data_IF_226201735263
#
_entry.id   IF_226201735263
#
_cell.length_a   1.000
_cell.length_b   1.000
_cell.length_c   1.000
_cell.angle_alpha   90.00
_cell.angle_beta   90.00
_cell.angle_gamma   90.00
#
_symmetry.space_group_name_H-M   'P 1'
#
loop_
_entity.id
_entity.type
_entity.pdbx_description
1 polymer ?
#
# COMPACT_ATOMS: atom_id res chain seq x y z
N UNK A 1 29.50 -5.81 6.74
CA UNK A 1 28.33 -4.88 7.33
C UNK A 1 27.75 -5.56 8.21
N UNK A 2 26.96 -5.07 9.30
CA UNK A 2 26.54 -5.28 10.69
C UNK A 2 25.05 -6.00 9.75
N UNK A 3 24.55 -6.97 9.71
CA UNK A 3 23.36 -7.42 9.78
C UNK A 3 22.30 -6.50 10.32
N UNK A 4 21.49 -5.72 9.94
CA UNK A 4 20.51 -4.77 10.44
C UNK A 4 19.34 -5.84 10.79
N UNK A 5 18.84 -5.70 12.26
CA UNK A 5 18.01 -6.37 12.78
C UNK A 5 16.70 -5.56 13.51
N UNK A 6 15.68 -6.45 13.55
CA UNK A 6 14.83 -5.99 14.47
C UNK A 6 14.86 -5.31 16.13
N UNK A 7 14.29 -4.20 16.36
CA UNK A 7 14.70 -3.71 17.45
C UNK A 7 14.13 -4.20 18.68
N UNK A 8 13.02 -5.41 18.03
CA UNK A 8 12.56 -5.93 19.33
C UNK A 8 12.17 -7.57 18.64
N UNK A 9 11.87 -8.50 19.87
CA UNK A 9 11.58 -9.92 19.39
C UNK A 9 10.65 -10.37 18.04
N UNK A 10 10.91 -10.02 16.84
CA UNK A 10 10.21 -10.48 15.89
C UNK A 10 9.99 -12.10 15.78
N UNK A 11 8.98 -12.67 16.29
CA UNK A 11 8.61 -14.24 16.46
C UNK A 11 7.81 -14.52 15.18
N UNK A 12 7.83 -16.11 14.91
CA UNK A 12 7.01 -16.54 13.96
C UNK A 12 5.74 -16.54 14.03
N UNK A 13 5.29 -16.78 15.36
CA UNK A 13 4.29 -16.96 15.73
C UNK A 13 3.21 -15.68 15.85
N UNK A 14 4.03 -14.12 15.76
CA UNK A 14 3.51 -13.63 15.36
C UNK A 14 3.22 -12.68 13.89
N UNK A 15 3.82 -13.72 13.20
CA UNK A 15 3.51 -13.24 11.54
C UNK A 15 2.47 -14.10 11.46
N UNK A 16 2.00 -15.26 11.62
CA UNK A 16 1.04 -16.17 11.93
C UNK A 16 -0.71 -15.49 12.17
N UNK A 17 -0.39 -14.59 13.23
CA UNK A 17 -1.29 -14.01 13.64
C UNK A 17 -1.81 -12.49 13.04
N UNK A 18 -0.56 -11.63 12.09
CA UNK A 18 -0.67 -11.01 11.62
C UNK A 18 -0.91 -10.97 9.93
N UNK A 19 -0.75 -12.24 9.43
CA UNK A 19 -0.63 -12.59 7.66
C UNK A 19 -1.73 -14.14 8.15
N UNK A 20 -2.89 -14.17 7.81
CA UNK A 20 -3.66 -15.05 8.33
C UNK A 20 -4.10 -15.85 6.88
N UNK A 21 -2.69 -16.03 6.23
CA UNK A 21 -2.73 -17.45 4.92
C UNK A 21 -1.55 -18.65 5.38
N UNK A 22 -2.18 -20.20 4.84
CA UNK A 22 -1.50 -20.74 4.79
C UNK A 22 -0.12 -20.87 4.06
N UNK A 23 0.30 -19.55 3.88
CA UNK A 23 1.96 -19.41 3.57
C UNK A 23 3.00 -18.13 4.33
N UNK A 24 2.05 -18.10 5.40
CA UNK A 24 2.67 -16.89 6.14
C UNK A 24 4.43 -17.16 6.67
N UNK A 25 4.70 -17.85 7.33
CA UNK A 25 5.91 -18.74 7.05
C UNK A 25 7.17 -17.93 5.80
N UNK A 26 6.80 -18.25 4.84
CA UNK A 26 7.32 -17.59 3.86
C UNK A 26 7.43 -16.07 3.65
N UNK A 27 6.18 -15.55 4.19
CA UNK A 27 6.44 -14.04 4.54
C UNK A 27 6.78 -13.72 5.72
N UNK A 28 7.32 -14.55 6.57
CA UNK A 28 8.10 -14.24 7.79
C UNK A 28 8.88 -14.19 7.56
N UNK A 29 9.82 -15.27 6.84
CA UNK A 29 11.20 -15.69 6.28
C UNK A 29 11.64 -14.23 5.26
N UNK A 30 10.66 -13.82 4.44
CA UNK A 30 10.96 -12.60 3.25
C UNK A 30 11.01 -11.18 4.59
N UNK A 31 9.60 -10.84 5.82
CA UNK A 31 9.62 -9.88 6.27
C UNK A 31 11.19 -9.91 7.24
N UNK A 32 11.55 -10.48 7.68
CA UNK A 32 13.02 -10.83 8.40
C UNK A 32 13.89 -10.56 7.76
N UNK A 33 14.01 -10.56 6.44
CA UNK A 33 15.60 -10.34 5.47
C UNK A 33 15.26 -8.68 4.90
N UNK A 34 13.64 -8.33 4.59
CA UNK A 34 14.50 -7.41 4.39
C UNK A 34 13.59 -6.00 4.57
N UNK A 35 12.39 -6.20 5.73
CA UNK A 35 12.07 -4.73 6.73
C UNK A 35 13.49 -4.22 7.47
N UNK A 36 13.99 -4.85 8.13
CA UNK A 36 15.63 -4.19 8.74
C UNK A 36 16.02 -3.41 7.83
N UNK A 37 16.25 -3.73 6.38
CA UNK A 37 17.31 -3.16 5.62
C UNK A 37 16.77 -1.92 5.36
N UNK A 38 15.57 -1.41 5.09
CA UNK A 38 14.13 -0.38 5.37
C UNK A 38 14.21 0.62 6.39
N UNK A 39 15.05 0.24 7.61
CA UNK A 39 14.59 0.51 8.82
C UNK A 39 12.82 0.60 9.37
N UNK A 40 12.32 -0.84 8.84
CA UNK A 40 11.12 -1.07 9.35
C UNK A 40 11.37 -2.11 10.51
N UNK A 41 11.91 -1.66 11.02
CA UNK A 41 12.54 -2.52 12.33
C UNK A 41 12.00 -2.39 13.74
N UNK A 42 11.16 -1.32 14.23
CA UNK A 42 10.87 -1.19 15.41
C UNK A 42 9.08 -1.97 15.05
N UNK A 43 8.57 -2.37 16.77
CA UNK A 43 7.18 -2.90 16.54
C UNK A 43 6.22 -1.91 15.88
N UNK A 44 5.87 -0.69 16.31
CA UNK A 44 5.34 0.60 15.83
C UNK A 44 5.96 0.54 14.16
N UNK A 45 6.85 0.70 13.52
CA UNK A 45 7.12 0.35 12.25
C UNK A 45 6.68 -0.54 11.54
N UNK A 46 6.94 -1.78 11.85
CA UNK A 46 6.15 -3.13 11.74
C UNK A 46 4.04 -3.65 11.61
N UNK A 47 4.08 -2.24 12.80
CA UNK A 47 2.65 -2.91 12.83
C UNK A 47 1.94 -1.76 11.89
N UNK A 48 2.37 -0.89 11.39
CA UNK A 48 1.96 0.38 10.80
C UNK A 48 2.27 -0.38 9.23
N UNK A 49 3.18 -0.96 9.07
CA UNK A 49 3.68 -1.44 7.65
C UNK A 49 2.79 -2.49 7.21
N UNK A 50 2.77 -3.61 8.34
CA UNK A 50 1.41 -4.63 8.18
C UNK A 50 -0.21 -3.97 8.33
N UNK A 51 -0.42 -3.13 8.81
CA UNK A 51 -1.91 -2.79 8.32
C UNK A 51 -1.94 -2.18 7.37
N UNK A 52 -1.22 -1.26 6.42
CA UNK A 52 -1.18 -0.82 5.27
C UNK A 52 -0.95 -1.67 4.34
N UNK A 53 -0.29 -2.11 4.36
CA UNK A 53 -0.14 -2.97 3.11
C UNK A 53 -0.70 -4.12 3.22
N UNK A 54 -1.34 -4.49 4.10
CA UNK A 54 -2.62 -5.71 4.42
C UNK A 54 -3.54 -5.33 3.89
N UNK A 55 -3.92 -4.08 4.15
CA UNK A 55 -4.73 -3.30 3.93
C UNK A 55 -5.11 -3.62 2.27
N UNK A 56 -4.04 -3.00 1.15
CA UNK A 56 -3.81 -2.23 0.07
C UNK A 56 -3.80 -3.73 -0.60
N UNK A 57 -3.61 -4.81 0.13
CA UNK A 57 -3.07 -6.06 -1.18
C UNK A 57 -3.84 -7.16 -0.37
N UNK A 58 -5.28 -6.32 0.36
CA UNK A 58 -6.32 -8.11 0.55
C UNK A 58 -5.56 -8.98 1.17
N UNK A 59 -4.47 -8.53 2.34
CA UNK A 59 -3.49 -9.63 3.36
C UNK A 59 -3.12 -9.87 2.54
N UNK A 60 -2.20 -9.82 1.92
CA UNK A 60 -0.95 -10.05 1.05
C UNK A 60 -0.79 -10.81 -0.05
N UNK A 61 -2.47 -10.81 -0.66
CA UNK A 61 -2.73 -11.91 -1.40
C UNK A 61 -2.79 -11.15 -3.13
N UNK A 62 -2.92 -10.19 -2.96
CA UNK A 62 -2.79 -9.81 -4.68
C UNK A 62 -1.47 -8.57 -4.53
N UNK A 63 -0.79 -9.28 -5.61
CA UNK A 63 0.59 -8.90 -5.93
C UNK A 63 0.68 -8.77 -7.23
N UNK A 64 0.05 -8.50 -7.90
CA UNK A 64 -0.02 -8.10 -9.42
C UNK A 64 -1.71 -7.53 -9.40
N UNK A 65 -1.77 -6.73 -10.71
CA UNK A 65 -3.49 -5.86 -10.81
C UNK A 65 -3.89 -7.08 -11.91
N UNK A 66 -5.06 -7.09 -11.58
CA UNK A 66 -6.47 -7.89 -11.88
C UNK A 66 -7.12 -7.22 -13.38
N UNK A 67 -6.55 -7.21 -14.54
CA UNK A 67 -7.58 -6.20 -15.44
C UNK A 67 -8.18 -7.21 -16.35
N UNK A 68 -8.60 -8.48 -15.86
CA UNK A 68 -10.00 -8.65 -16.47
C UNK A 68 -11.17 -8.54 -16.34
N UNK A 69 -11.75 -7.47 -17.53
CA UNK A 69 -12.78 -6.87 -17.19
C UNK A 69 -13.47 -7.15 -18.18
N UNK A 70 -14.96 -6.84 -18.19
CA UNK A 70 -16.10 -7.53 -19.42
C UNK A 70 -16.43 -6.08 -19.79
N UNK A 71 -16.60 -5.99 -21.40
CA UNK A 71 -16.91 -4.52 -22.21
C UNK A 71 -17.87 -3.78 -21.11
N UNK A 72 -18.61 -3.64 -20.73
CA UNK A 72 -19.46 -3.53 -20.16
C UNK A 72 -18.89 -2.42 -19.09
N UNK A 73 -18.22 -2.91 -17.91
CA UNK A 73 -17.22 -2.90 -16.92
C UNK A 73 -15.91 -1.82 -17.59
N UNK A 74 -15.08 -1.99 -18.41
CA UNK A 74 -14.62 -1.23 -19.42
C UNK A 74 -15.41 0.20 -19.59
N UNK A 75 -16.63 0.30 -20.13
CA UNK A 75 -17.27 1.43 -20.55
C UNK A 75 -17.28 1.94 -19.06
N UNK A 76 -17.70 1.87 -18.44
CA UNK A 76 -18.19 2.21 -16.71
C UNK A 76 -16.85 2.67 -16.15
N UNK A 77 -15.81 1.69 -15.81
CA UNK A 77 -14.31 2.13 -15.17
C UNK A 77 -13.64 2.76 -15.74
N UNK A 78 -13.22 2.51 -17.14
CA UNK A 78 -12.42 3.73 -18.03
C UNK A 78 -12.94 4.28 -19.08
N UNK A 79 -14.17 4.81 -18.70
CA UNK A 79 -15.19 5.44 -19.93
C UNK A 79 -13.71 6.48 -20.84
N UNK A 80 -13.00 7.15 -20.14
CA UNK A 80 -11.71 8.27 -20.87
C UNK A 80 -10.81 7.33 -22.38
N UNK A 81 -10.68 5.86 -21.58
CA UNK A 81 -10.16 4.79 -22.84
C UNK A 81 -11.19 4.07 -23.41
N UNK A 82 -11.98 4.28 -23.74
CA UNK A 82 -13.33 3.38 -24.37
C UNK A 82 -14.49 3.96 -25.04
N UNK A 83 -15.58 4.30 -23.96
CA UNK A 83 -16.89 4.89 -24.12
C UNK A 83 -16.55 5.97 -24.83
N UNK A 84 -15.66 6.94 -24.14
CA UNK A 84 -15.18 8.59 -24.70
C UNK A 84 -14.35 8.55 -26.08
N UNK A 85 -13.88 7.67 -26.20
CA UNK A 85 -12.51 7.14 -27.17
C UNK A 85 -13.54 6.83 -28.33
N UNK A 86 -14.77 6.31 -28.86
CA UNK A 86 -15.15 5.72 -29.14
C UNK A 86 -14.34 3.95 -29.27
N UNK A 87 -13.98 3.37 -28.44
CA UNK A 87 -13.35 2.75 -28.75
C UNK A 87 -14.31 1.07 -28.61
N UNK A 88 -14.29 0.35 -29.51
CA UNK A 88 -15.60 -0.64 -29.30
C UNK A 88 -14.53 -2.03 -27.85
N UNK A 89 -15.57 -1.71 -26.77
CA UNK A 89 -15.11 -2.72 -25.36
C UNK A 89 -15.23 -3.69 -25.61
N UNK A 90 -15.69 -4.36 -26.59
CA UNK A 90 -16.32 -5.86 -26.66
C UNK A 90 -14.76 -6.38 -27.70
N UNK A 91 -13.84 -5.51 -28.85
CA UNK A 91 -12.73 -5.99 -28.92
C UNK A 91 -11.57 -6.37 -27.98
N UNK A 92 -11.99 -5.88 -26.57
CA UNK A 92 -11.14 -5.72 -25.32
C UNK A 92 -11.84 -7.07 -24.04
N UNK A 93 -12.61 -7.29 -24.14
CA UNK A 93 -13.40 -8.15 -23.07
C UNK A 93 -12.55 -9.46 -23.02
N UNK A 94 -12.01 -9.00 -21.12
CA UNK A 94 -11.65 -10.14 -20.73
C UNK A 94 -9.81 -10.58 -21.53
N UNK A 95 -9.64 -9.66 -21.98
CA UNK A 95 -8.16 -9.66 -22.93
C UNK A 95 -7.51 -8.27 -21.79
N UNK A 96 -6.75 -9.07 -20.46
CA UNK A 96 -5.83 -8.45 -19.51
C UNK A 96 -4.85 -7.58 -20.40
N UNK A 97 -4.42 -8.09 -21.09
CA UNK A 97 -2.99 -7.60 -21.73
C UNK A 97 -3.82 -6.10 -22.73
N UNK A 98 -4.52 -6.19 -23.81
CA UNK A 98 -5.06 -5.48 -24.59
C UNK A 98 -5.53 -4.04 -23.87
N UNK A 99 -5.87 -4.59 -22.44
CA UNK A 99 -6.98 -3.83 -21.68
C UNK A 99 -5.54 -2.48 -21.06
N UNK A 100 -4.91 -3.38 -20.68
CA UNK A 100 -3.38 -2.48 -19.84
C UNK A 100 -2.57 -1.74 -20.60
N UNK A 101 -2.09 -2.45 -21.59
CA UNK A 101 -1.71 -1.75 -23.03
C UNK A 101 -2.47 -0.56 -23.69
N UNK A 102 -3.95 -0.43 -23.40
CA UNK A 102 -4.82 0.84 -23.59
C UNK A 102 -4.49 1.80 -22.66
N UNK A 103 -4.62 1.51 -21.34
CA UNK A 103 -4.99 2.14 -19.92
C UNK A 103 -3.53 3.33 -19.68
N UNK A 104 -3.11 2.21 -20.25
CA UNK A 104 -1.02 2.59 -19.61
C UNK A 104 -0.59 3.51 -20.80
N UNK A 105 -1.14 3.21 -21.81
CA UNK A 105 -0.06 4.09 -23.10
C UNK A 105 0.30 5.20 -23.06
N UNK A 106 1.35 5.64 -23.29
CA UNK A 106 2.01 6.75 -23.20
C UNK A 106 2.33 7.95 -21.75
N UNK A 107 1.78 6.98 -20.65
CA UNK A 107 1.95 7.55 -19.17
C UNK A 107 2.72 6.75 -18.59
N UNK A 108 3.65 7.40 -17.60
CA UNK A 108 4.55 7.31 -16.41
C UNK A 108 5.52 6.57 -17.23
N UNK A 109 5.73 7.55 -18.38
CA UNK A 109 6.83 6.71 -19.20
C UNK A 109 6.58 5.69 -20.07
N UNK A 110 5.71 4.99 -20.09
CA UNK A 110 5.14 3.45 -21.00
C UNK A 110 5.29 4.32 -22.68
N UNK A 111 5.46 3.85 -23.04
CA UNK A 111 4.99 3.20 -24.69
C UNK A 111 4.05 3.69 -25.20
N UNK A 112 3.68 3.63 -26.25
CA UNK A 112 2.36 3.56 -26.97
C UNK A 112 1.49 2.47 -26.57
N UNK A 113 0.70 2.12 -27.47
CA UNK A 113 -0.41 0.72 -27.44
C UNK A 113 0.28 -0.28 -28.02
N UNK A 114 1.19 -0.07 -28.92
CA UNK A 114 2.03 -1.22 -29.73
C UNK A 114 2.94 -1.81 -28.35
N UNK A 115 3.89 -0.79 -27.82
CA UNK A 115 4.93 -0.98 -27.09
C UNK A 115 4.81 -2.00 -26.18
N UNK A 116 3.62 -2.47 -25.54
CA UNK A 116 3.49 -3.77 -24.65
C UNK A 116 4.23 -3.17 -23.19
N UNK A 117 4.17 -1.84 -23.35
CA UNK A 117 4.82 -1.65 -21.92
C UNK A 117 3.39 -1.23 -20.97
N UNK A 118 1.69 -0.99 -21.26
CA UNK A 118 1.08 -1.31 -20.23
C UNK A 118 0.63 -2.39 -19.49
N UNK A 119 1.35 -3.71 -20.77
CA UNK A 119 0.83 -4.97 -19.85
C UNK A 119 2.13 -5.38 -18.58
N UNK A 120 3.34 -5.16 -19.36
CA UNK A 120 5.02 -5.13 -18.32
C UNK A 120 4.60 -4.45 -17.36
N UNK A 121 4.71 -3.15 -17.21
CA UNK A 121 4.86 -2.28 -15.93
C UNK A 121 3.33 -1.96 -15.48
N UNK A 122 2.42 -3.00 -15.75
CA UNK A 122 0.89 -2.75 -14.59
C UNK A 122 1.59 -3.03 -13.49
N UNK A 123 0.26 -2.41 -12.77
CA UNK A 123 0.24 -3.14 -10.85
C UNK A 123 1.18 -4.06 -10.47
N UNK A 124 1.87 -4.06 -9.97
CA UNK A 124 2.66 -4.71 -9.15
C UNK A 124 2.98 -4.59 -8.06
N UNK A 125 3.39 -5.80 -6.85
CA UNK A 125 3.24 -5.61 -5.53
C UNK A 125 2.75 -5.63 -4.34
N UNK A 126 2.84 -5.61 -3.52
CA UNK A 126 1.63 -4.93 -2.19
C UNK A 126 0.98 -3.78 -2.45
N UNK A 127 2.13 -2.58 -2.71
CA UNK A 127 1.59 -1.49 -2.95
C UNK A 127 1.39 -0.77 -4.75
N UNK A 128 1.52 -1.68 -5.07
CA UNK A 128 1.15 -2.03 -6.51
C UNK A 128 1.85 -1.07 -7.14
N UNK A 129 2.90 -1.00 -7.33
CA UNK A 129 4.24 -0.61 -8.36
C UNK A 129 3.56 -0.47 -9.43
N UNK A 130 3.10 0.65 -10.53
CA UNK A 130 2.70 0.72 -11.94
C UNK A 130 3.82 1.99 -12.77
N UNK A 131 3.94 1.48 -13.88
CA UNK A 131 4.44 2.27 -14.82
C UNK A 131 6.02 2.41 -15.25
N UNK A 132 6.42 2.13 -16.70
CA UNK A 132 7.95 2.25 -16.62
C UNK A 132 8.79 3.46 -16.02
N UNK A 133 8.53 4.43 -15.61
CA UNK A 133 9.02 5.44 -14.84
C UNK A 133 9.16 4.96 -13.41
N UNK A 134 8.10 4.65 -12.50
CA UNK A 134 8.25 4.05 -11.35
C UNK A 134 8.91 2.60 -11.39
N UNK A 135 9.12 1.79 -11.86
CA UNK A 135 10.01 0.37 -12.29
C UNK A 135 11.29 0.45 -12.31
N UNK A 136 11.52 1.59 -13.06
CA UNK A 136 12.60 2.18 -13.35
C UNK A 136 13.63 2.83 -12.12
N UNK A 137 12.64 3.88 -11.40
CA UNK A 137 13.69 3.91 -10.28
C UNK A 137 13.65 3.51 -8.97
N UNK A 138 12.77 2.04 -8.88
CA UNK A 138 12.77 0.82 -7.72
C UNK A 138 14.01 0.17 -8.73
N UNK A 139 13.89 -0.21 -10.09
CA UNK A 139 15.24 -1.13 -10.47
C UNK A 139 16.74 -0.59 -10.23
N UNK A 140 16.59 1.03 -10.74
CA UNK A 140 17.90 1.67 -10.12
C UNK A 140 18.50 1.46 -8.37
N UNK A 141 17.41 1.81 -7.48
CA UNK A 141 17.91 1.38 -5.92
C UNK A 141 18.22 0.21 -6.28
N UNK A 142 17.61 -1.02 -6.28
CA UNK A 142 17.79 -2.21 -6.21
C UNK A 142 19.09 -2.52 -7.09
N UNK A 143 19.76 -1.92 -7.68
CA UNK A 143 20.86 -2.69 -8.64
C UNK A 143 20.55 -3.38 -9.68
N UNK A 144 19.04 -3.38 -10.12
CA UNK A 144 19.03 -4.25 -11.16
C UNK A 144 17.81 -3.44 -12.42
N UNK A 145 17.53 -4.41 -13.78
CA UNK A 145 17.07 -4.08 -14.60
C UNK A 145 15.30 -4.06 -14.78
N UNK A 146 14.78 -2.91 -15.34
CA UNK A 146 13.55 -2.61 -14.72
C UNK A 146 12.65 -3.76 -15.69
N UNK A 147 13.05 -4.61 -16.19
CA UNK A 147 12.59 -5.63 -16.38
C UNK A 147 12.67 -6.79 -15.63
N UNK A 148 13.85 -7.11 -15.12
CA UNK A 148 14.31 -8.32 -14.21
C UNK A 148 13.32 -7.73 -12.64
N UNK A 149 13.14 -6.43 -12.51
CA UNK A 149 12.12 -5.92 -11.59
C UNK A 149 10.62 -6.07 -11.97
N UNK A 150 10.01 -6.13 -12.92
CA UNK A 150 8.84 -6.72 -13.44
C UNK A 150 8.45 -8.17 -12.64
N UNK A 151 9.44 -9.08 -12.45
CA UNK A 151 8.70 -10.42 -12.16
C UNK A 151 9.48 -10.53 -10.86
N UNK A 152 10.19 -10.00 -10.09
CA UNK A 152 10.84 -10.00 -8.92
C UNK A 152 10.00 -9.09 -7.90
N UNK A 153 9.19 -8.06 -8.12
CA UNK A 153 8.20 -7.30 -7.56
C UNK A 153 7.15 -8.16 -7.01
N UNK A 154 6.79 -9.12 -7.74
CA UNK A 154 5.57 -10.29 -7.83
C UNK A 154 6.32 -11.71 -6.80
N UNK A 155 7.47 -11.81 -6.79
CA UNK A 155 7.55 -12.17 -5.65
C UNK A 155 7.51 -11.96 -4.14
N UNK A 156 7.15 -12.91 -2.99
CA UNK A 156 6.98 -12.05 -1.86
C UNK A 156 8.63 -10.87 -0.83
N UNK A 157 9.78 -11.61 -1.41
CA UNK A 157 10.73 -10.47 -1.35
C UNK A 157 10.62 -9.63 -2.31
N UNK A 158 10.53 -9.47 -3.07
CA UNK A 158 10.26 -8.38 -4.10
C UNK A 158 9.02 -7.29 -4.20
N UNK A 159 7.49 -7.71 -3.66
CA UNK A 159 6.53 -7.41 -2.87
C UNK A 159 7.15 -6.51 -1.74
N UNK A 160 7.93 -6.77 -0.78
CA UNK A 160 8.07 -6.36 -0.03
C UNK A 160 9.11 -5.60 0.06
N UNK A 161 10.13 -5.50 -0.91
CA UNK A 161 10.93 -4.35 -1.14
C UNK A 161 10.59 -3.48 -1.83
N UNK A 162 9.64 -3.62 -2.89
CA UNK A 162 8.93 -2.34 -3.51
C UNK A 162 7.94 -1.61 -2.86
N UNK A 163 7.38 -2.01 -2.05
CA UNK A 163 6.67 -1.19 -0.92
C UNK A 163 7.41 -0.75 0.18
N UNK A 164 8.65 -1.51 0.47
CA UNK A 164 9.56 -0.81 1.78
C UNK A 164 9.87 0.53 0.52
N UNK A 165 10.48 0.41 -0.39
CA UNK A 165 10.90 1.77 -1.21
C UNK A 165 10.12 2.60 -1.35
N UNK A 166 8.89 2.51 -1.65
CA UNK A 166 8.24 3.41 -1.74
C UNK A 166 7.97 4.33 -0.47
N UNK A 167 8.02 3.41 0.79
CA UNK A 167 7.76 3.76 1.92
C UNK A 167 8.78 4.78 2.63
N UNK A 168 9.88 4.39 2.08
CA UNK A 168 10.99 5.06 1.95
C UNK A 168 10.79 6.35 1.32
N UNK A 169 10.67 6.16 0.41
CA UNK A 169 10.97 7.50 -0.64
C UNK A 169 9.69 8.53 -0.13
N UNK A 170 8.86 7.76 0.58
CA UNK A 170 7.87 8.79 1.05
C UNK A 170 7.72 9.62 2.69
N UNK A 171 8.49 8.95 3.21
CA UNK A 171 8.85 9.06 4.93
C UNK A 171 8.19 8.83 5.49
N UNK A 172 7.75 7.38 4.92
CA UNK A 172 6.55 6.93 6.26
C UNK A 172 7.44 6.28 7.48
N UNK A 173 8.07 6.08 8.00
CA UNK A 173 8.79 5.83 9.01
C UNK A 173 8.62 7.28 9.84
N UNK A 174 8.84 8.24 9.97
CA UNK A 174 8.37 9.24 10.60
C UNK A 174 6.81 9.40 11.25
N UNK A 175 5.83 8.79 9.99
CA UNK A 175 4.27 8.47 10.74
C UNK A 175 4.26 7.29 11.55
N UNK A 176 4.65 6.14 11.51
CA UNK A 176 5.03 5.35 12.46
C UNK A 176 5.79 5.78 13.94
N UNK A 177 6.76 6.41 13.74
CA UNK A 177 7.26 7.50 15.54
C UNK A 177 6.56 7.49 15.90
N UNK A 178 5.38 8.41 15.44
CA UNK A 178 4.39 9.41 15.84
C UNK A 178 3.13 8.87 15.99
N UNK A 179 2.68 7.57 15.50
CA UNK A 179 1.63 6.75 15.86
C UNK A 179 0.46 7.26 14.82
N UNK A 180 0.83 8.07 14.05
CA UNK A 180 0.26 8.76 13.16
C UNK A 180 -0.31 8.13 11.89
N UNK A 181 -1.56 7.09 11.61
CA UNK A 181 -2.18 6.13 11.08
C UNK A 181 -2.98 7.08 9.94
N UNK A 182 -3.45 8.49 10.59
CA UNK A 182 -4.05 9.05 9.73
C UNK A 182 -3.26 9.26 8.61
N UNK A 183 -2.34 9.99 9.31
CA UNK A 183 -1.16 11.07 7.87
C UNK A 183 -0.35 9.58 7.23
N UNK A 184 -0.16 8.57 7.91
CA UNK A 184 0.32 7.40 6.87
C UNK A 184 -0.39 6.86 5.85
N UNK A 185 -2.19 6.47 6.01
CA UNK A 185 -3.46 6.83 5.14
C UNK A 185 -3.14 7.56 4.14
N UNK A 186 -3.54 8.52 4.23
CA UNK A 186 -3.07 9.90 3.82
C UNK A 186 -2.31 9.89 2.58
N UNK A 187 -1.12 9.77 3.30
CA UNK A 187 0.07 9.58 2.57
C UNK A 187 0.28 8.69 1.49
N UNK A 188 -0.22 7.52 1.37
CA UNK A 188 -0.05 6.29 0.38
C UNK A 188 -1.37 6.38 -0.32
N UNK A 189 -2.90 6.73 0.39
CA UNK A 189 -3.84 6.71 -0.36
C UNK A 189 -4.55 7.77 -0.82
N UNK A 190 -3.82 9.23 -0.56
CA UNK A 190 -4.55 10.44 -0.99
C UNK A 190 -5.56 10.76 0.10
N UNK A 191 -6.08 10.36 0.57
CA UNK A 191 -7.05 10.40 1.47
C UNK A 191 -7.33 9.60 2.72
N UNK A 192 -8.88 9.71 3.20
CA UNK A 192 -8.61 8.59 4.23
C UNK A 192 -9.53 7.54 3.81
N UNK A 193 -9.49 6.82 2.70
CA UNK A 193 -10.36 5.69 2.35
C UNK A 193 -9.85 4.19 2.92
N UNK A 194 -10.59 3.39 3.74
CA UNK A 194 -10.42 2.51 4.56
C UNK A 194 -9.61 2.82 5.73
N UNK A 195 -9.48 4.11 6.26
CA UNK A 195 -9.15 4.41 7.13
C UNK A 195 -9.63 3.30 9.07
N UNK A 196 -10.84 3.30 8.78
CA UNK A 196 -11.22 2.20 10.28
C UNK A 196 -10.54 0.48 9.98
N UNK A 197 -10.40 0.45 9.08
CA UNK A 197 -10.18 -0.96 8.85
C UNK A 197 -8.52 -0.99 8.75
N UNK A 198 -7.88 0.20 8.25
CA UNK A 198 -6.12 0.09 8.55
C UNK A 198 -6.13 0.62 9.58
N UNK A 199 -7.17 1.20 10.55
CA UNK A 199 -6.85 1.67 12.44
C UNK A 199 -7.13 0.00 12.81
N UNK A 200 -8.16 -1.09 12.45
CA UNK A 200 -8.47 -2.53 12.94
C UNK A 200 -6.95 -3.43 12.73
N UNK A 201 -6.85 -3.25 11.99
CA UNK A 201 -5.57 -3.81 11.48
C UNK A 201 -3.89 -3.39 12.05
N UNK A 202 -3.85 -1.93 12.33
CA UNK A 202 -3.21 -1.17 13.58
C UNK A 202 -2.84 -1.59 14.67
N UNK A 203 -3.83 -1.69 15.44
CA UNK A 203 -4.28 -1.71 16.80
C UNK A 203 -4.05 -3.30 17.02
N UNK A 204 -4.03 -3.99 16.08
CA UNK A 204 -4.59 -5.34 16.36
C UNK A 204 -2.55 -5.70 15.83
N UNK A 205 -2.25 -5.67 15.33
CA UNK A 205 -0.63 -5.64 14.64
C UNK A 205 0.25 -5.17 16.18
N UNK A 206 -0.36 -3.61 16.72
CA UNK A 206 0.44 -3.27 18.06
C UNK A 206 0.48 -4.12 19.12
N UNK A 207 -1.10 -5.08 19.44
CA UNK A 207 -0.88 -6.13 20.31
C UNK A 207 -0.35 -7.20 20.43
N UNK A 208 -0.16 -7.39 19.15
CA UNK A 208 1.03 -9.03 18.65
C UNK A 208 2.22 -8.45 18.82
N UNK A 209 2.42 -7.31 18.12
CA UNK A 209 4.06 -7.06 18.25
C UNK A 209 4.76 -6.93 19.62
N UNK A 210 3.63 -6.53 21.04
CA UNK A 210 4.33 -6.08 21.97
C UNK A 210 4.80 -4.49 22.15
N UNK A 211 3.88 -3.91 20.97
CA UNK A 211 4.23 -2.36 21.14
C UNK A 211 3.32 -1.30 22.08
N UNK A 212 3.72 -0.41 22.88
CA UNK A 212 3.34 0.18 23.84
C UNK A 212 2.14 1.09 22.67
N UNK A 213 1.20 0.88 22.70
CA UNK A 213 -0.18 1.80 22.13
C UNK A 213 -0.49 2.21 23.26
N UNK A 214 -0.29 3.79 23.86
CA UNK A 214 -1.07 4.22 24.42
C UNK A 214 -2.06 5.37 23.81
N UNK A 215 -3.45 4.75 23.58
CA UNK A 215 -4.71 5.57 22.78
C UNK A 215 -3.94 7.20 23.72
N UNK A 216 -3.50 8.01 22.58
CA UNK A 216 -3.64 9.54 23.23
C UNK A 216 -4.69 9.74 24.18
N UNK A 217 -4.88 10.40 24.86
CA UNK A 217 -5.61 10.41 26.03
C UNK A 217 -6.26 11.91 25.11
N UNK A 218 -7.58 12.02 25.12
CA UNK A 218 -8.45 12.93 24.85
C UNK A 218 -8.50 13.90 25.86
N UNK A 219 -8.05 14.86 25.50
CA UNK A 219 -7.95 16.57 26.67
C UNK A 219 -9.37 16.78 26.17
N UNK A 220 -10.11 16.23 26.92
CA UNK A 220 -11.73 16.95 26.83
C UNK A 220 -11.87 18.21 27.00
N UNK A 221 -10.96 19.24 27.47
CA UNK A 221 -10.90 20.62 27.65
C UNK A 221 -10.36 21.30 26.89
N UNK A 222 -10.35 20.83 25.61
CA UNK A 222 -9.99 21.65 24.14
C UNK A 222 -11.41 22.14 23.84
N UNK A 223 -11.09 23.21 23.29
CA UNK A 223 -11.93 24.03 22.44
C UNK A 223 -11.89 23.88 21.05
N UNK A 224 -12.64 23.37 20.33
CA UNK A 224 -12.82 22.63 19.26
C UNK A 224 -13.18 23.78 18.20
N UNK A 225 -12.47 23.91 17.23
CA UNK A 225 -12.75 25.26 15.85
C UNK A 225 -12.39 24.82 14.76
N UNK A 226 -13.06 25.39 13.96
CA UNK A 226 -12.29 25.57 12.46
C UNK A 226 -10.78 25.65 12.62
N UNK A 227 -10.45 24.38 12.23
CA UNK A 227 -8.87 24.29 11.75
C UNK A 227 -8.20 23.53 12.83
N UNK A 228 -8.92 23.02 13.98
CA UNK A 228 -8.83 21.97 15.22
C UNK A 228 -8.51 20.94 14.32
N UNK A 229 -7.56 20.33 14.78
CA UNK A 229 -7.19 19.12 14.47
C UNK A 229 -6.65 17.77 15.92
N UNK A 230 -6.91 16.50 15.67
CA UNK A 230 -6.38 15.83 16.27
C UNK A 230 -7.55 14.65 16.77
N UNK A 231 -7.18 14.07 17.93
CA UNK A 231 -7.85 12.73 18.23
C UNK A 231 -9.80 13.15 18.61
N UNK A 232 -9.60 13.87 19.57
CA UNK A 232 -10.58 15.01 20.42
C UNK A 232 -11.82 15.38 19.29
N UNK A 233 -10.74 16.01 18.02
CA UNK A 233 -11.73 16.16 17.06
C UNK A 233 -12.50 15.40 16.32
N UNK A 234 -11.36 14.09 15.95
CA UNK A 234 -12.22 12.46 15.40
C UNK A 234 -13.43 12.00 15.75
N UNK A 235 -13.25 11.80 17.74
CA UNK A 235 -14.03 11.19 18.30
C UNK A 235 -15.70 12.53 18.46
N UNK A 236 -15.51 14.21 18.23
CA UNK A 236 -15.99 14.56 17.86
C UNK A 236 -17.69 14.76 16.59
N UNK A 237 -16.50 14.12 15.87
CA UNK A 237 -16.87 14.00 14.34
C UNK A 237 -17.57 12.56 13.93
N UNK A 238 -17.02 11.45 14.93
CA UNK A 238 -18.06 10.02 15.06
C UNK A 238 -19.45 10.47 15.81
N UNK A 239 -18.95 10.97 16.86
CA UNK A 239 -20.56 11.65 17.18
C UNK A 239 -21.52 12.30 17.25
N UNK A 240 -20.80 12.83 16.42
CA UNK A 240 -22.07 13.95 15.38
C UNK A 240 -22.42 13.36 13.74
N UNK A 241 -21.55 12.09 13.78
CA UNK A 241 -22.06 11.37 12.33
C UNK A 241 -21.95 11.97 11.17
N UNK A 242 -20.40 12.71 11.60
CA UNK A 242 -19.32 13.37 10.47
C UNK A 242 -18.61 12.37 9.79
N UNK A 243 -18.51 11.92 8.99
CA UNK A 243 -17.96 11.19 7.56
C UNK A 243 -16.92 11.57 6.65
N UNK A 244 -15.82 11.49 6.92
CA UNK A 244 -14.86 10.82 7.61
C UNK A 244 -14.47 11.69 8.61
N UNK A 245 -14.54 10.77 9.95
CA UNK A 245 -14.10 11.53 11.19
C UNK A 245 -12.58 11.71 11.24
N UNK A 246 -11.75 12.57 10.61
CA UNK A 246 -10.54 12.44 10.12
C UNK A 246 -9.59 13.18 10.99
N UNK A 247 -10.52 13.49 12.20
CA UNK A 247 -9.52 15.04 13.25
C UNK A 247 -8.98 15.91 12.33
N UNK A 248 -10.16 16.56 11.76
CA UNK A 248 -9.63 17.81 10.93
C UNK A 248 -10.91 18.30 11.32
N UNK A 249 -11.54 19.52 11.89
CA UNK A 249 -12.46 20.26 11.81
C UNK A 249 -12.48 21.60 11.19
#
# INVERSE_FOLDING_TARGET
>A
MAKEHFKFNFEEWMAEELIHREDWKDWYEAMCEILPLWEVNTAERVAMFVAQCGHESGGFRVLSENLNYSAKALNTIFPKYFRRANRDANEYHRQPEKIANVIYASRMDNGDTDSGDGWRFRGGGILQLTGRYNYTKFAEEMDMTPEVAVDYVRTKKGALDSACWFWDSNGLNKYCDAMDIVGATKRINGGTIGLDDRKKHYLHAMDVLGGDFEEPEVDYNQTIRQGSRGPLVAEVQEKLDISPADGIF
#
